data_IF_924096417803
#
_entry.id   IF_924096417803
#
_cell.length_a   1.000
_cell.length_b   1.000
_cell.length_c   1.000
_cell.angle_alpha   90.00
_cell.angle_beta   90.00
_cell.angle_gamma   90.00
#
_symmetry.space_group_name_H-M   'P 1'
#
loop_
_entity.id
_entity.type
_entity.pdbx_description
1 polymer ?
#
# COMPACT_ATOMS: atom_id res chain seq x y z
N UNK A 1 36.88 -4.88 12.66
CA UNK A 1 35.16 -5.27 13.26
C UNK A 1 34.23 -4.67 12.74
N UNK A 2 34.30 -4.85 11.59
CA UNK A 2 32.79 -4.77 10.28
C UNK A 2 31.62 -4.91 10.61
N UNK A 3 30.50 -4.58 11.39
CA UNK A 3 29.22 -5.17 12.10
C UNK A 3 28.27 -5.17 10.80
N UNK A 4 29.01 -6.00 10.11
CA UNK A 4 27.59 -6.75 8.90
C UNK A 4 26.03 -6.39 9.47
N UNK A 5 25.28 -5.78 8.64
CA UNK A 5 23.97 -5.63 9.08
C UNK A 5 23.63 -6.57 8.89
N UNK A 6 22.07 -7.25 9.78
CA UNK A 6 21.67 -8.11 10.14
C UNK A 6 20.48 -8.29 9.08
N UNK A 7 20.81 -9.00 8.06
CA UNK A 7 19.98 -9.81 7.19
C UNK A 7 18.72 -9.85 7.50
N UNK A 8 17.37 -9.02 7.57
CA UNK A 8 16.14 -9.32 7.95
C UNK A 8 15.86 -7.69 8.56
N UNK A 9 16.73 -6.63 8.99
CA UNK A 9 15.83 -5.22 9.55
C UNK A 9 15.00 -4.67 8.03
N UNK A 10 15.01 -5.35 6.85
CA UNK A 10 14.79 -4.52 5.87
C UNK A 10 14.13 -5.17 4.64
N UNK A 11 13.40 -6.19 5.04
CA UNK A 11 12.91 -7.48 4.53
C UNK A 11 11.09 -7.54 4.48
N UNK A 12 10.62 -6.40 5.15
CA UNK A 12 9.21 -5.95 5.74
C UNK A 12 9.26 -4.76 4.92
N UNK A 13 8.24 -4.48 3.74
CA UNK A 13 7.84 -3.41 3.43
C UNK A 13 6.29 -2.91 3.96
N UNK A 14 6.24 -2.52 5.08
CA UNK A 14 5.34 -2.61 5.90
C UNK A 14 3.99 -1.58 5.12
N UNK A 15 4.87 -1.08 4.20
CA UNK A 15 3.50 -0.08 3.31
C UNK A 15 2.79 -0.88 2.27
N UNK A 16 3.81 -1.81 1.73
CA UNK A 16 3.46 -2.91 0.75
C UNK A 16 2.52 -4.05 1.73
N UNK A 17 2.65 -4.49 3.15
CA UNK A 17 1.79 -5.25 3.74
C UNK A 17 0.44 -4.80 3.99
N UNK A 18 0.79 -3.15 4.33
CA UNK A 18 -0.42 -2.61 4.57
C UNK A 18 -1.49 -2.70 3.57
N UNK A 19 -1.14 -2.03 2.59
CA UNK A 19 -1.31 -2.36 0.85
C UNK A 19 -2.28 -3.67 0.19
N UNK A 20 -1.45 -4.53 0.94
CA UNK A 20 -2.17 -6.67 0.38
C UNK A 20 -2.98 -6.59 1.47
N UNK A 21 -2.82 -6.35 2.59
CA UNK A 21 -3.85 -6.23 3.40
C UNK A 21 -5.29 -5.17 3.41
N UNK A 22 -5.46 -4.29 2.73
CA UNK A 22 -6.25 -3.12 2.48
C UNK A 22 -6.98 -4.02 0.74
N UNK A 23 -6.04 -4.65 0.31
CA UNK A 23 -6.42 -4.72 -0.87
C UNK A 23 -7.28 -6.51 -0.76
N UNK A 24 -6.88 -7.39 -0.05
CA UNK A 24 -7.03 -8.04 0.64
C UNK A 24 -8.78 -8.56 1.17
N UNK A 25 -9.09 -7.31 1.80
CA UNK A 25 -10.15 -6.99 2.37
C UNK A 25 -11.43 -6.48 1.63
N UNK A 26 -10.96 -5.86 0.29
CA UNK A 26 -12.01 -5.45 -0.30
C UNK A 26 -12.53 -6.77 -1.58
N UNK A 27 -10.91 -7.51 -1.79
CA UNK A 27 -11.37 -8.77 -2.47
C UNK A 27 -12.56 -9.33 -1.92
N UNK A 28 -12.42 -9.53 -0.59
CA UNK A 28 -13.05 -10.66 0.37
C UNK A 28 -14.77 -10.27 0.19
N UNK A 29 -14.48 -8.87 0.19
CA UNK A 29 -15.81 -8.02 0.53
C UNK A 29 -16.84 -8.12 -1.28
N UNK A 30 -15.94 -8.15 -2.53
CA UNK A 30 -16.26 -8.35 -3.51
C UNK A 30 -17.16 -9.68 -3.79
N UNK A 31 -16.78 -10.69 -3.60
CA UNK A 31 -16.57 -12.17 -3.55
C UNK A 31 -17.56 -12.52 -3.02
N UNK A 32 -17.78 -11.84 -1.47
CA UNK A 32 -19.00 -12.42 -0.87
C UNK A 32 -20.50 -11.63 -1.17
N UNK A 33 -19.95 -10.62 -2.17
CA UNK A 33 -21.28 -10.09 -3.03
C UNK A 33 -21.66 -10.79 -4.05
N UNK A 34 -23.56 -10.89 -3.87
CA UNK A 34 -23.46 -11.54 -5.20
C UNK A 34 -23.62 -10.60 -6.63
N UNK A 35 -23.22 -9.44 -6.48
CA UNK A 35 -23.32 -8.29 -7.23
C UNK A 35 -22.23 -7.63 -7.61
N UNK A 36 -21.79 -6.91 -8.41
CA UNK A 36 -20.80 -5.85 -8.05
C UNK A 36 -20.65 -5.00 -7.42
N UNK A 37 -19.67 -4.64 -6.51
CA UNK A 37 -20.28 -3.92 -5.19
C UNK A 37 -20.34 -2.19 -5.91
N UNK A 38 -21.28 -1.67 -5.00
CA UNK A 38 -21.15 -0.22 -5.44
C UNK A 38 -20.25 1.05 -4.51
N UNK A 39 -19.99 2.22 -5.49
CA UNK A 39 -19.15 2.99 -4.83
C UNK A 39 -19.14 3.30 -3.40
N UNK A 40 -20.19 3.06 -2.93
CA UNK A 40 -20.23 3.55 -0.92
C UNK A 40 -20.28 2.38 -0.45
N UNK A 41 -19.98 1.08 -1.34
CA UNK A 41 -19.64 -0.16 -0.53
C UNK A 41 -17.98 -0.41 -0.84
N UNK A 42 -17.28 0.62 -1.44
CA UNK A 42 -15.79 0.14 -1.40
C UNK A 42 -14.97 1.31 -0.72
N UNK A 43 -15.90 1.97 -0.65
CA UNK A 43 -15.75 2.96 0.28
C UNK A 43 -15.39 2.36 1.86
N UNK A 44 -17.03 1.83 2.46
CA UNK A 44 -16.85 1.39 3.33
C UNK A 44 -15.48 0.13 3.66
N UNK A 45 -15.47 -0.62 2.45
CA UNK A 45 -14.28 -1.48 2.69
C UNK A 45 -13.60 -0.72 2.76
N UNK A 46 -12.94 0.20 2.47
CA UNK A 46 -11.49 0.59 2.50
C UNK A 46 -11.54 1.29 3.79
N UNK A 47 -12.68 1.91 4.34
CA UNK A 47 -12.86 2.70 5.96
C UNK A 47 -12.72 3.81 5.57
N UNK A 48 -13.11 4.67 4.87
CA UNK A 48 -13.51 5.95 4.07
C UNK A 48 -14.64 6.62 4.49
N UNK A 49 -14.33 7.26 5.47
CA UNK A 49 -15.35 8.11 6.22
C UNK A 49 -15.62 9.18 4.80
N UNK A 50 -16.72 9.07 4.39
CA UNK A 50 -17.00 10.49 3.72
C UNK A 50 -17.91 11.88 4.63
N UNK A 51 -16.46 12.13 5.28
CA UNK A 51 -17.09 12.93 6.30
C UNK A 51 -16.07 13.97 6.92
N UNK A 52 -14.84 13.33 6.73
CA UNK A 52 -13.70 14.46 8.09
C UNK A 52 -12.34 14.07 7.02
N UNK A 53 -11.66 15.01 6.88
CA UNK A 53 -10.35 15.76 6.33
C UNK A 53 -9.47 15.87 7.46
N UNK A 54 -8.83 14.82 7.91
CA UNK A 54 -7.39 15.68 7.94
C UNK A 54 -6.18 14.06 7.47
N UNK A 55 -5.76 14.45 6.95
CA UNK A 55 -3.71 14.00 6.83
C UNK A 55 -3.08 12.78 7.12
N UNK A 56 -3.55 11.56 6.42
CA UNK A 56 -2.82 10.86 5.96
C UNK A 56 -1.73 10.97 5.30
N UNK A 57 -0.39 11.50 6.03
CA UNK A 57 1.10 11.80 5.05
C UNK A 57 1.20 11.12 3.98
N UNK A 58 0.64 11.19 2.39
CA UNK A 58 1.27 10.46 0.95
C UNK A 58 2.45 11.20 1.23
N UNK A 59 3.68 10.53 1.84
CA UNK A 59 4.93 10.78 1.15
C UNK A 59 4.97 10.45 -0.09
N UNK A 60 5.20 11.67 -0.43
CA UNK A 60 5.63 11.67 -1.86
C UNK A 60 6.65 10.50 -2.52
N UNK A 61 5.71 9.86 -3.64
CA UNK A 61 6.71 8.86 -3.94
C UNK A 61 8.28 8.96 -3.77
N UNK A 62 9.08 8.61 -3.35
CA UNK A 62 10.65 8.19 -3.59
C UNK A 62 10.57 8.84 -5.42
N UNK A 63 11.69 9.78 -5.80
CA UNK A 63 11.44 9.57 -7.20
C UNK A 63 12.43 8.28 -8.26
N UNK A 64 11.62 7.46 -8.92
CA UNK A 64 12.35 6.30 -9.18
C UNK A 64 13.41 6.70 -9.96
N UNK A 65 14.63 6.55 -9.29
CA UNK A 65 15.88 6.23 -9.82
C UNK A 65 16.06 5.81 -11.32
N UNK A 66 16.02 6.79 -11.89
CA UNK A 66 16.36 6.82 -13.79
C UNK A 66 17.99 6.20 -13.99
N UNK A 67 18.51 5.12 -13.79
CA UNK A 67 20.00 4.33 -13.92
C UNK A 67 20.26 5.07 -15.23
N UNK A 68 20.86 6.43 -15.27
CA UNK A 68 21.87 6.94 -16.91
C UNK A 68 22.63 5.52 -16.89
N UNK A 69 22.66 4.50 -17.65
CA UNK A 69 24.12 3.86 -18.24
C UNK A 69 24.78 4.75 -18.63
N UNK A 70 25.97 5.43 -17.69
CA UNK A 70 26.97 5.65 -18.75
C UNK A 70 28.03 5.26 -18.11
N UNK A 71 28.35 4.82 -19.45
CA UNK A 71 29.99 3.51 -19.59
C UNK A 71 30.04 2.62 -20.55
N UNK A 72 30.66 2.91 -21.39
CA UNK A 72 31.62 3.81 -22.17
C UNK A 72 31.96 4.06 -24.01
#
# INVERSE_FOLDING_TARGET
MTKEPRAGADLTDDALQDEIELVGDLVVAATASDEPLTEAEIDRALGIERGHSSSSEVKPASPHRVWTRQHA
#
